data_IF_132014156586
#
_entry.id   IF_132014156586
#
_cell.length_a   1.000
_cell.length_b   1.000
_cell.length_c   1.000
_cell.angle_alpha   90.00
_cell.angle_beta   90.00
_cell.angle_gamma   90.00
#
_symmetry.space_group_name_H-M   'P 1'
#
loop_
_entity.id
_entity.type
_entity.pdbx_description
1 polymer ?
#
# COMPACT_ATOMS: atom_id res chain seq x y z
N UNK A 1 5.31 21.67 11.63
CA UNK A 1 4.54 20.79 10.33
C UNK A 1 3.50 19.94 10.51
N UNK A 2 2.39 20.19 9.86
CA UNK A 2 0.85 19.67 10.32
C UNK A 2 1.08 18.46 9.65
N UNK A 3 1.18 17.36 11.16
CA UNK A 3 1.57 15.80 10.40
C UNK A 3 -0.27 15.33 9.40
N UNK A 4 -0.02 15.52 7.94
CA UNK A 4 -1.42 14.62 7.32
C UNK A 4 -1.51 13.27 7.59
N UNK A 5 -2.80 13.29 8.29
CA UNK A 5 -3.35 12.11 8.66
C UNK A 5 -3.74 10.84 7.45
N UNK A 6 -3.41 10.07 7.48
CA UNK A 6 -3.27 9.51 6.07
C UNK A 6 -5.13 8.78 5.87
N UNK A 7 -5.54 8.54 7.05
CA UNK A 7 -6.71 8.13 6.59
C UNK A 7 -7.67 9.62 6.10
N UNK A 8 -7.52 10.65 6.66
CA UNK A 8 -8.33 12.21 6.40
C UNK A 8 -8.03 11.93 4.30
N UNK A 9 -6.60 11.66 4.47
CA UNK A 9 -6.41 12.05 2.60
C UNK A 9 -7.37 11.44 1.81
N UNK A 10 -7.35 9.77 2.19
CA UNK A 10 -8.11 9.18 1.78
C UNK A 10 -9.84 9.73 1.41
N UNK A 11 -10.10 9.67 3.06
CA UNK A 11 -12.03 10.17 2.77
C UNK A 11 -12.04 11.59 1.92
N UNK A 12 -10.95 12.26 2.29
CA UNK A 12 -10.77 13.14 0.86
C UNK A 12 -11.08 13.29 -0.73
N UNK A 13 -9.92 12.33 -0.74
CA UNK A 13 -9.79 11.76 -2.08
C UNK A 13 -11.41 11.13 -2.80
N UNK A 14 -12.42 10.50 -1.90
CA UNK A 14 -13.29 9.56 -2.07
C UNK A 14 -14.01 11.11 -2.19
N UNK A 15 -14.26 11.91 -1.26
CA UNK A 15 -15.31 13.05 -1.41
C UNK A 15 -15.35 13.38 -2.30
N UNK A 16 -13.74 13.80 -3.14
CA UNK A 16 -13.70 14.57 -4.56
C UNK A 16 -13.88 13.81 -5.41
N UNK A 17 -14.43 12.75 -5.39
CA UNK A 17 -14.84 11.87 -6.56
C UNK A 17 -14.01 10.80 -7.34
N UNK A 18 -12.48 10.24 -5.64
CA UNK A 18 -11.84 9.13 -6.06
C UNK A 18 -13.15 8.05 -6.12
N UNK A 19 -13.16 7.48 -7.35
CA UNK A 19 -13.86 6.04 -7.60
C UNK A 19 -13.28 4.85 -7.36
N UNK A 20 -14.31 3.79 -6.52
CA UNK A 20 -13.18 2.83 -6.02
C UNK A 20 -14.35 1.60 -6.78
N UNK A 21 -13.66 0.66 -7.38
CA UNK A 21 -13.95 0.25 -8.71
C UNK A 21 -15.15 -1.43 -7.90
N UNK A 22 -16.05 -1.30 -8.11
CA UNK A 22 -16.55 -2.53 -7.19
C UNK A 22 -15.76 -3.71 -7.28
N UNK A 23 -15.62 -4.41 -5.53
CA UNK A 23 -14.72 -6.26 -5.71
C UNK A 23 -13.87 -5.48 -6.00
N UNK A 24 -13.09 -4.16 -6.27
CA UNK A 24 -11.25 -4.20 -6.38
C UNK A 24 -10.90 -3.16 -5.20
N UNK A 25 -9.64 -3.14 -4.86
CA UNK A 25 -8.88 -2.21 -3.52
C UNK A 25 -7.98 -1.85 -4.23
N UNK A 26 -7.38 -0.35 -3.82
CA UNK A 26 -6.38 0.03 -4.49
C UNK A 26 -5.18 -0.38 -3.34
N UNK A 27 -3.99 -0.67 -3.78
CA UNK A 27 -3.21 -0.62 -2.98
C UNK A 27 -2.38 0.97 -2.34
N UNK A 28 -2.46 0.66 -1.23
CA UNK A 28 -2.08 2.04 -0.62
C UNK A 28 -0.75 1.54 0.33
N UNK A 29 -0.02 2.72 0.40
CA UNK A 29 1.14 2.81 1.01
C UNK A 29 1.07 1.93 2.73
N UNK A 30 2.16 1.95 2.89
CA UNK A 30 2.48 1.50 4.68
C UNK A 30 1.96 2.05 5.63
N UNK A 31 2.01 3.80 5.39
CA UNK A 31 1.03 4.46 6.29
C UNK A 31 -0.29 4.39 6.38
N UNK A 32 -1.07 3.64 5.57
CA UNK A 32 -2.36 3.51 5.57
C UNK A 32 -2.87 2.74 6.61
N UNK A 33 -4.02 2.31 6.88
CA UNK A 33 -4.97 1.46 7.89
C UNK A 33 -5.21 0.32 6.43
N UNK A 34 -5.37 -1.03 6.56
CA UNK A 34 -6.44 -1.68 6.02
C UNK A 34 -7.98 -1.32 6.27
N UNK A 35 -8.92 -1.36 4.82
CA UNK A 35 -9.56 -0.74 5.33
C UNK A 35 -10.81 -0.86 3.51
N UNK A 36 -12.23 -1.22 3.62
CA UNK A 36 -12.63 -1.06 2.33
C UNK A 36 -12.07 -0.03 1.40
N UNK A 37 -11.72 -0.92 0.24
CA UNK A 37 -11.32 0.25 -0.74
C UNK A 37 -10.00 -0.08 -0.70
N UNK A 38 -9.07 -0.07 0.55
CA UNK A 38 -7.75 0.28 -0.14
C UNK A 38 -7.26 -1.15 1.06
N UNK A 39 -6.38 -2.07 0.09
CA UNK A 39 -5.63 -3.12 1.07
C UNK A 39 -3.92 -2.45 1.02
N UNK A 40 -3.47 -2.36 2.80
CA UNK A 40 -2.66 -2.13 3.01
C UNK A 40 -1.40 -3.67 2.89
N UNK A 41 -0.27 -3.45 2.13
CA UNK A 41 0.66 -4.56 2.56
C UNK A 41 0.97 -4.44 3.60
N UNK A 42 1.17 -6.08 4.21
CA UNK A 42 1.38 -6.86 5.57
C UNK A 42 2.42 -6.29 6.17
N UNK A 43 2.24 -5.58 7.27
CA UNK A 43 3.38 -4.65 7.91
C UNK A 43 4.33 -5.46 9.13
N UNK A 44 5.56 -5.42 8.59
CA UNK A 44 6.42 -6.14 8.66
C UNK A 44 6.89 -7.28 8.41
N UNK A 45 6.27 -7.80 7.11
CA UNK A 45 7.03 -8.62 6.05
C UNK A 45 7.56 -7.15 4.95
N UNK A 46 9.15 -7.07 4.99
CA UNK A 46 9.46 -6.80 3.93
C UNK A 46 9.61 -8.26 3.10
N UNK A 47 8.99 -8.32 2.05
CA UNK A 47 9.05 -9.25 0.87
C UNK A 47 10.55 -9.62 0.76
N UNK A 48 11.57 -10.32 1.27
CA UNK A 48 12.82 -11.08 0.84
C UNK A 48 14.05 -9.90 0.84
N UNK A 49 13.74 -8.43 0.65
CA UNK A 49 14.47 -7.40 0.11
C UNK A 49 15.87 -7.59 0.08
N UNK A 50 16.42 -7.78 1.79
CA UNK A 50 17.28 -8.19 2.24
C UNK A 50 18.31 -9.67 2.04
N UNK A 51 17.34 -10.69 1.78
CA UNK A 51 18.33 -11.73 1.15
C UNK A 51 18.63 -11.95 -0.28
N UNK A 52 17.23 -11.13 -0.70
CA UNK A 52 17.22 -11.25 -2.44
C UNK A 52 18.49 -10.17 -2.78
N UNK A 53 18.64 -8.69 -1.88
CA UNK A 53 19.60 -8.47 -2.40
C UNK A 53 21.16 -9.00 -2.40
N UNK A 54 21.33 -9.70 -0.62
CA UNK A 54 22.02 -10.74 -0.97
C UNK A 54 22.69 -11.40 -1.86
N UNK A 55 21.72 -12.39 -1.91
CA UNK A 55 21.58 -13.32 -3.00
C UNK A 55 21.55 -12.10 -4.51
N UNK A 56 21.79 -11.53 -4.52
CA UNK A 56 22.02 -10.63 -6.11
C UNK A 56 20.69 -11.01 -7.19
N UNK A 57 19.66 -11.60 -6.52
CA UNK A 57 18.22 -12.01 -6.43
C UNK A 57 17.69 -10.41 -7.24
N UNK A 58 17.26 -10.34 -8.63
CA UNK A 58 15.89 -9.39 -8.44
C UNK A 58 14.17 -10.06 -8.45
N UNK A 59 13.16 -9.49 -8.13
CA UNK A 59 12.34 -9.60 -8.01
C UNK A 59 11.99 -10.27 -9.28
N UNK A 60 11.52 -11.62 -9.47
CA UNK A 60 11.02 -12.53 -10.03
C UNK A 60 9.56 -12.19 -10.48
N UNK A 61 8.71 -11.65 -10.03
CA UNK A 61 7.22 -11.59 -9.73
C UNK A 61 6.90 -9.95 -8.76
N UNK A 62 5.86 -10.03 -9.51
CA UNK A 62 5.21 -8.44 -8.85
C UNK A 62 5.19 -8.59 -7.20
N UNK A 63 5.26 -10.00 -7.05
CA UNK A 63 4.89 -9.81 -5.39
C UNK A 63 5.95 -10.16 -4.83
N UNK A 64 7.31 -10.54 -5.47
CA UNK A 64 8.42 -10.18 -4.40
C UNK A 64 8.98 -9.10 -4.73
N UNK A 65 8.63 -7.19 -4.86
CA UNK A 65 8.65 -6.45 -4.49
C UNK A 65 8.00 -5.91 -3.63
#
# INVERSE_FOLDING_TARGET
>A
MNKLIPHQVFNDATSKGLKIPQRKYFLADAGYGLRQGLMTPFRGVRYHLKEQAKAGLKPANKKEL
#
